data_IF_126916813157
#
_entry.id   IF_126916813157
#
_cell.length_a   1.000
_cell.length_b   1.000
_cell.length_c   1.000
_cell.angle_alpha   90.00
_cell.angle_beta   90.00
_cell.angle_gamma   90.00
#
_symmetry.space_group_name_H-M   'P 1'
#
loop_
_entity.id
_entity.type
_entity.pdbx_description
1 polymer ?
#
# COMPACT_ATOMS: atom_id res chain seq x y z
N UNK A 1 -1.58 -17.24 -2.90
CA UNK A 1 -1.42 -17.22 -3.90
C UNK A 1 -1.19 -15.72 -5.39
N UNK A 2 -1.18 -14.88 -4.99
CA UNK A 2 -0.16 -13.79 -5.73
C UNK A 2 0.90 -14.43 -5.94
N UNK A 3 2.13 -15.16 -5.70
CA UNK A 3 3.11 -15.38 -6.19
C UNK A 3 2.86 -16.51 -7.28
N UNK A 4 2.24 -17.22 -7.00
CA UNK A 4 2.18 -17.99 -8.16
C UNK A 4 1.81 -17.27 -9.62
N UNK A 5 1.59 -16.08 -9.69
CA UNK A 5 1.76 -15.22 -11.05
C UNK A 5 3.08 -15.02 -11.44
N UNK A 6 3.79 -15.22 -10.48
CA UNK A 6 5.37 -15.36 -10.84
C UNK A 6 6.13 -16.43 -11.51
N UNK A 7 5.04 -17.40 -10.97
CA UNK A 7 5.73 -18.73 -11.69
C UNK A 7 6.25 -19.42 -10.78
N UNK A 8 7.03 -18.86 -9.65
CA UNK A 8 7.95 -18.77 -8.02
C UNK A 8 6.69 -19.65 -6.76
N UNK A 9 7.65 -20.37 -6.01
CA UNK A 9 7.04 -20.98 -4.99
C UNK A 9 7.83 -20.50 -3.53
N UNK A 10 8.52 -19.23 -3.71
CA UNK A 10 9.32 -18.48 -2.65
C UNK A 10 9.54 -17.19 -2.98
N UNK A 11 9.06 -16.48 -1.78
CA UNK A 11 9.12 -14.90 -2.07
C UNK A 11 8.69 -14.33 -1.36
N UNK A 12 8.89 -13.38 -0.84
CA UNK A 12 8.24 -11.95 -0.01
C UNK A 12 7.36 -11.30 -0.66
N UNK A 13 5.96 -11.23 -0.57
CA UNK A 13 4.80 -10.71 -0.61
C UNK A 13 4.50 -9.69 0.16
N UNK A 14 4.16 -7.96 -0.30
CA UNK A 14 4.06 -7.28 0.27
C UNK A 14 2.65 -6.62 -0.43
N UNK A 15 1.82 -6.65 0.45
CA UNK A 15 0.22 -6.39 -0.29
C UNK A 15 -0.18 -5.11 0.37
N UNK A 16 -0.11 -4.29 -0.54
CA UNK A 16 -0.52 -2.65 -0.02
C UNK A 16 -2.10 -2.60 -0.33
N UNK A 17 -3.23 -2.96 0.12
CA UNK A 17 -4.24 -3.21 0.33
C UNK A 17 -4.89 -1.21 0.23
N UNK A 18 -6.36 -1.07 -0.05
CA UNK A 18 -7.03 -0.22 0.03
C UNK A 18 -7.50 0.51 1.21
N UNK A 19 -6.84 0.55 2.70
CA UNK A 19 -6.73 0.91 3.66
C UNK A 19 -6.68 2.38 4.36
N UNK A 20 -7.83 3.47 3.42
CA UNK A 20 -7.78 4.88 4.39
C UNK A 20 -6.66 5.65 4.35
N UNK A 21 -6.83 6.20 3.07
CA UNK A 21 -5.57 7.16 3.21
C UNK A 21 -6.45 8.41 3.54
N UNK A 22 -6.31 8.64 4.89
CA UNK A 22 -6.92 9.81 4.90
C UNK A 22 -6.31 11.21 5.32
N UNK A 23 -5.54 10.93 4.80
CA UNK A 23 -4.10 12.17 4.51
C UNK A 23 -4.94 13.26 3.42
N UNK A 24 -5.37 12.24 2.18
CA UNK A 24 -5.77 13.44 1.10
C UNK A 24 -6.69 14.45 0.98
N UNK A 25 -8.11 13.69 2.01
CA UNK A 25 -8.59 14.77 1.73
C UNK A 25 -8.61 15.80 2.89
N UNK A 26 -7.86 15.46 3.75
CA UNK A 26 -7.37 16.61 4.63
C UNK A 26 -6.28 17.93 3.72
N UNK A 27 -5.02 17.19 3.51
CA UNK A 27 -4.72 17.87 2.47
C UNK A 27 -5.01 19.20 1.33
N UNK A 28 -6.73 18.22 1.02
CA UNK A 28 -7.34 18.94 -0.23
C UNK A 28 -8.03 19.99 0.58
N UNK A 29 -8.81 19.86 1.73
CA UNK A 29 -9.58 20.83 2.36
C UNK A 29 -8.74 22.09 2.83
N UNK A 30 -7.89 21.70 3.49
CA UNK A 30 -6.43 22.70 3.52
C UNK A 30 -6.21 23.12 2.85
N UNK A 31 -5.29 23.21 1.75
CA UNK A 31 -4.56 23.78 0.58
C UNK A 31 -4.76 23.63 -0.55
N UNK A 32 -5.64 22.62 -1.01
CA UNK A 32 -7.06 22.55 -2.12
C UNK A 32 -7.40 23.97 -2.17
N UNK A 33 -7.73 23.96 -3.47
CA UNK A 33 -8.97 25.21 -3.82
C UNK A 33 -9.59 24.92 -5.09
N UNK A 34 -11.10 25.27 -4.73
CA UNK A 34 -11.98 25.28 -5.76
C UNK A 34 -11.83 26.49 -6.85
N UNK A 35 -11.83 26.14 -8.15
CA UNK A 35 -12.58 27.20 -9.01
C UNK A 35 -13.56 27.39 -9.57
N UNK A 36 -14.83 28.05 -9.67
CA UNK A 36 -15.93 27.81 -10.30
C UNK A 36 -15.70 27.95 -11.32
N UNK A 37 -17.05 27.65 -12.12
CA UNK A 37 -16.50 27.53 -13.89
C UNK A 37 -16.65 29.05 -14.31
N UNK A 38 -16.12 29.48 -14.75
CA UNK A 38 -15.69 31.20 -15.47
C UNK A 38 -14.91 30.89 -16.85
N UNK A 39 -15.08 32.15 -17.29
CA UNK A 39 -14.21 32.45 -18.90
C UNK A 39 -13.17 32.80 -18.47
N UNK A 40 -12.54 33.40 -17.49
CA UNK A 40 -11.22 33.81 -17.03
C UNK A 40 -10.02 32.80 -16.69
N UNK A 41 -8.79 32.80 -16.85
CA UNK A 41 -7.57 32.24 -16.73
C UNK A 41 -7.68 31.73 -15.74
N UNK A 42 -7.10 30.50 -15.18
CA UNK A 42 -6.84 30.22 -14.42
C UNK A 42 -7.05 30.78 -12.75
N UNK A 43 -5.61 31.39 -12.65
CA UNK A 43 -4.57 32.02 -12.43
C UNK A 43 -5.26 33.27 -11.61
N UNK A 44 -6.31 33.97 -12.48
CA UNK A 44 -7.21 34.82 -12.12
C UNK A 44 -8.66 34.60 -11.53
N UNK A 45 -8.89 33.31 -12.06
CA UNK A 45 -10.39 32.92 -11.27
C UNK A 45 -10.47 32.85 -10.25
N UNK A 46 -11.86 33.20 -8.90
CA UNK A 46 -11.68 33.35 -8.17
C UNK A 46 -11.82 31.93 -7.57
N UNK A 47 -10.39 32.09 -6.32
CA UNK A 47 -9.96 30.33 -5.70
C UNK A 47 -11.09 30.58 -4.28
N UNK A 48 -11.84 29.10 -4.07
CA UNK A 48 -12.56 29.24 -2.92
C UNK A 48 -11.86 27.82 -2.11
N UNK A 49 -12.05 27.94 -0.81
CA UNK A 49 -12.21 26.75 -0.31
C UNK A 49 -12.63 25.87 -0.92
N UNK A 50 -12.27 24.48 -0.93
CA UNK A 50 -13.00 22.90 -1.67
C UNK A 50 -14.45 22.93 -0.26
N UNK A 51 -15.86 22.84 -0.98
CA UNK A 51 -16.89 22.29 -0.20
C UNK A 51 -16.69 21.10 0.26
N UNK A 52 -17.22 20.52 1.72
CA UNK A 52 -17.14 19.41 2.00
C UNK A 52 -18.13 18.14 1.13
N UNK A 53 -18.87 18.41 0.35
CA UNK A 53 -19.59 17.89 -0.20
C UNK A 53 -18.99 17.70 -1.29
N UNK A 54 -17.97 17.94 -2.70
CA UNK A 54 -17.68 18.16 -3.27
C UNK A 54 -16.12 17.00 -3.29
N UNK A 55 -15.80 16.41 -2.37
CA UNK A 55 -14.64 15.69 -1.93
C UNK A 55 -15.23 13.96 -1.94
N UNK A 56 -16.11 13.55 -2.83
CA UNK A 56 -16.43 12.63 -2.30
C UNK A 56 -15.68 10.95 -2.93
N UNK A 57 -15.76 9.79 -2.12
CA UNK A 57 -15.14 8.65 -2.48
C UNK A 57 -14.60 8.56 -4.10
N UNK A 58 -15.54 8.87 -4.49
CA UNK A 58 -15.29 8.17 -6.07
C UNK A 58 -14.00 9.10 -6.87
N UNK A 59 -14.31 10.44 -6.59
CA UNK A 59 -13.27 11.52 -6.61
C UNK A 59 -12.08 11.66 -6.16
N UNK A 60 -12.08 11.40 -4.69
CA UNK A 60 -10.77 11.27 -4.48
C UNK A 60 -10.15 9.98 -4.86
N UNK A 61 -10.94 8.68 -4.91
CA UNK A 61 -9.91 7.93 -5.61
C UNK A 61 -9.25 8.19 -7.38
N UNK A 62 -10.38 8.89 -7.98
CA UNK A 62 -9.83 8.65 -9.32
C UNK A 62 -8.54 10.28 -9.42
N UNK A 63 -8.29 10.91 -7.98
CA UNK A 63 -7.49 12.25 -8.06
C UNK A 63 -6.16 10.57 -7.89
N UNK A 64 -6.59 10.20 -6.45
CA UNK A 64 -5.21 9.39 -6.26
C UNK A 64 -4.63 8.63 -6.97
N UNK A 65 -5.46 8.25 -8.03
CA UNK A 65 -5.07 7.33 -9.77
C UNK A 65 -4.25 8.35 -10.41
N UNK A 66 -4.49 9.29 -10.35
CA UNK A 66 -4.33 10.37 -11.54
C UNK A 66 -3.09 11.08 -11.28
N UNK A 67 -3.52 11.80 -10.17
CA UNK A 67 -2.76 13.26 -9.69
C UNK A 67 -1.84 12.95 -8.69
N UNK A 68 -1.23 12.17 -8.18
CA UNK A 68 -0.49 11.62 -6.62
C UNK A 68 0.61 10.47 -7.01
N UNK A 69 1.89 10.42 -6.60
CA UNK A 69 2.92 9.74 -7.11
C UNK A 69 4.47 10.02 -6.13
N UNK A 70 4.72 8.91 -5.71
CA UNK A 70 5.66 8.98 -4.90
C UNK A 70 7.00 9.94 -5.14
N UNK A 71 7.41 10.60 -4.94
CA UNK A 71 8.80 11.51 -4.75
C UNK A 71 9.98 10.92 -4.43
N UNK A 72 10.79 11.00 -4.71
CA UNK A 72 12.10 10.32 -4.75
C UNK A 72 12.89 11.01 -3.66
N UNK A 73 12.76 12.64 -3.55
CA UNK A 73 12.98 13.22 -2.55
C UNK A 73 12.36 13.25 -1.26
N UNK A 74 13.43 12.80 -0.47
CA UNK A 74 13.64 12.43 1.31
C UNK A 74 13.70 13.04 1.97
N UNK A 75 12.62 13.70 2.94
CA UNK A 75 13.30 14.80 3.84
C UNK A 75 13.19 13.79 5.15
N UNK A 76 14.38 14.35 5.54
CA UNK A 76 15.35 13.69 6.99
C UNK A 76 13.80 14.08 8.28
N UNK A 77 13.74 12.72 8.69
CA UNK A 77 12.32 13.04 8.97
C UNK A 77 12.77 13.55 10.67
N UNK A 78 14.18 13.32 10.74
CA UNK A 78 14.59 14.38 12.57
C UNK A 78 14.62 15.49 12.38
N UNK A 79 14.65 16.36 11.58
CA UNK A 79 14.23 17.77 11.58
C UNK A 79 13.15 18.83 12.00
N UNK A 80 12.13 18.05 12.00
CA UNK A 80 10.60 18.97 12.33
C UNK A 80 10.00 18.09 13.75
N UNK A 81 9.98 19.02 14.42
CA UNK A 81 9.40 18.64 15.55
C UNK A 81 7.57 18.78 15.90
N UNK A 82 7.61 19.65 14.44
CA UNK A 82 6.35 20.30 14.41
C UNK A 82 5.24 20.44 13.36
N UNK A 83 4.54 19.77 13.49
CA UNK A 83 3.48 19.47 12.28
C UNK A 83 3.20 20.77 11.20
N UNK A 84 3.22 22.26 11.38
CA UNK A 84 3.53 23.15 10.34
C UNK A 84 4.78 23.32 10.12
N UNK A 85 6.00 23.11 10.78
CA UNK A 85 7.62 23.52 10.17
C UNK A 85 7.44 22.20 9.05
N UNK A 86 6.57 20.57 9.75
CA UNK A 86 6.98 19.81 8.83
C UNK A 86 6.03 20.09 6.78
N UNK A 87 5.31 20.49 7.01
CA UNK A 87 3.91 21.04 5.78
C UNK A 87 5.05 22.15 5.19
N UNK A 88 5.78 23.40 6.34
CA UNK A 88 6.37 24.28 5.45
C UNK A 88 7.61 23.45 4.64
N UNK A 89 8.64 22.59 5.35
CA UNK A 89 9.85 21.53 4.75
C UNK A 89 8.94 21.03 3.17
N UNK A 90 7.35 20.73 3.56
CA UNK A 90 7.08 20.29 2.30
C UNK A 90 7.25 20.88 1.23
N UNK A 91 6.42 22.32 1.50
CA UNK A 91 6.20 23.19 0.49
C UNK A 91 7.37 23.60 -0.36
N UNK A 92 8.53 23.69 0.56
CA UNK A 92 9.82 24.24 0.70
C UNK A 92 10.54 23.22 -0.52
N UNK A 93 10.48 22.16 -0.06
CA UNK A 93 11.62 21.01 -0.68
C UNK A 93 10.62 20.09 -2.12
N UNK A 94 9.16 20.74 -2.29
CA UNK A 94 8.89 20.15 -3.32
C UNK A 94 9.50 20.22 -4.78
N UNK A 95 9.51 19.98 -5.59
CA UNK A 95 9.70 20.03 -6.65
C UNK A 95 8.20 19.75 -8.33
N UNK A 96 6.76 19.11 -7.69
CA UNK A 96 5.89 19.12 -8.43
C UNK A 96 5.49 20.55 -8.53
N UNK A 97 4.58 20.78 -9.56
CA UNK A 97 3.70 21.70 -10.10
C UNK A 97 2.38 21.33 -9.77
N UNK A 98 1.92 22.57 -9.44
CA UNK A 98 0.51 22.58 -9.29
C UNK A 98 -0.60 22.16 -10.31
N UNK A 99 -1.68 21.33 -10.35
CA UNK A 99 -2.53 20.43 -10.99
C UNK A 99 -3.89 21.21 -10.82
N UNK A 100 -4.52 21.50 -12.18
CA UNK A 100 -5.44 21.74 -12.15
C UNK A 100 -6.63 20.75 -12.78
N UNK A 101 -7.06 19.99 -11.86
CA UNK A 101 -8.16 19.02 -11.54
C UNK A 101 -9.24 19.30 -12.23
N UNK A 102 -10.29 19.27 -13.51
CA UNK A 102 -11.67 19.11 -13.69
C UNK A 102 -12.23 18.00 -13.22
N UNK A 103 -13.53 18.94 -12.64
CA UNK A 103 -14.57 17.94 -12.09
C UNK A 103 -15.85 18.39 -12.53
N UNK A 104 -16.83 17.59 -12.63
CA UNK A 104 -18.10 17.65 -13.20
C UNK A 104 -19.11 18.06 -12.05
N UNK A 105 -19.71 19.05 -11.82
CA UNK A 105 -20.27 19.52 -10.72
C UNK A 105 -22.07 18.65 -10.47
N UNK A 106 -22.40 18.42 -9.25
CA UNK A 106 -24.14 17.93 -9.87
C UNK A 106 -24.73 18.61 -11.00
N UNK A 107 -24.85 19.79 -11.15
CA UNK A 107 -25.83 20.70 -11.76
C UNK A 107 -25.15 20.41 -13.28
N UNK A 108 -24.52 19.70 -13.58
CA UNK A 108 -23.68 19.53 -15.03
C UNK A 108 -22.41 20.41 -15.45
N UNK A 109 -22.27 21.40 -14.93
CA UNK A 109 -21.08 22.32 -14.99
C UNK A 109 -19.70 22.24 -14.69
N UNK A 110 -19.32 22.30 -15.22
CA UNK A 110 -17.20 22.11 -15.50
C UNK A 110 -16.47 23.08 -14.35
N UNK A 111 -16.25 22.39 -13.38
CA UNK A 111 -15.27 23.08 -11.46
C UNK A 111 -14.09 22.57 -12.07
N UNK A 112 -13.15 23.25 -11.77
CA UNK A 112 -11.41 22.96 -11.30
C UNK A 112 -11.41 22.93 -9.57
N UNK A 113 -10.30 21.73 -9.59
CA UNK A 113 -10.16 21.76 -8.09
C UNK A 113 -8.23 22.20 -8.12
N UNK A 114 -8.10 23.14 -7.98
CA UNK A 114 -6.25 23.66 -7.94
C UNK A 114 -5.93 22.29 -7.08
N UNK A 115 -5.14 21.73 -7.32
CA UNK A 115 -4.76 20.96 -6.54
C UNK A 115 -2.53 21.24 -6.72
N UNK A 116 -1.88 21.51 -5.20
CA UNK A 116 -0.71 21.92 -4.91
C UNK A 116 0.37 20.97 -5.42
N UNK A 117 1.37 21.09 -5.73
CA UNK A 117 1.91 20.40 -5.93
C UNK A 117 2.73 19.03 -5.23
N UNK A 118 3.19 19.96 -4.28
CA UNK A 118 3.31 19.41 -3.06
C UNK A 118 2.91 18.51 -2.19
N UNK A 119 1.22 18.62 -2.62
CA UNK A 119 0.40 17.82 -1.59
C UNK A 119 0.37 16.75 -2.88
N UNK A 120 0.45 16.89 -3.89
CA UNK A 120 0.60 15.29 -4.54
C UNK A 120 1.39 14.83 -4.62
N UNK A 121 2.56 15.15 -4.33
CA UNK A 121 3.75 14.45 -3.45
C UNK A 121 3.93 13.75 -2.58
N UNK A 122 3.48 14.18 -1.53
CA UNK A 122 3.20 14.20 0.27
C UNK A 122 1.99 13.03 0.53
N UNK A 123 1.27 13.25 0.01
CA UNK A 123 0.22 12.60 0.12
C UNK A 123 0.76 11.10 0.12
N UNK A 124 1.49 10.68 -0.29
CA UNK A 124 2.14 9.04 -0.32
C UNK A 124 3.01 9.14 0.39
N UNK A 125 3.54 10.39 1.44
CA UNK A 125 4.55 10.07 2.20
C UNK A 125 4.20 9.58 3.77
N UNK A 126 2.80 9.42 3.93
CA UNK A 126 2.23 8.11 5.25
C UNK A 126 3.01 7.23 4.86
N UNK A 127 3.43 6.20 3.73
CA UNK A 127 3.05 4.86 3.69
C UNK A 127 4.84 4.91 4.00
N UNK A 128 5.86 5.86 4.13
CA UNK A 128 7.41 5.84 4.22
C UNK A 128 7.14 6.26 5.67
N UNK A 129 6.47 7.13 6.38
CA UNK A 129 6.80 7.44 7.45
C UNK A 129 6.68 6.51 8.25
N UNK A 130 6.85 6.51 9.92
CA UNK A 130 6.56 5.27 10.74
C UNK A 130 7.07 5.87 11.93
N UNK A 131 6.98 5.26 13.56
CA UNK A 131 6.54 5.80 14.62
C UNK A 131 6.87 4.60 15.75
N UNK A 132 6.73 4.82 16.83
CA UNK A 132 6.84 3.65 17.19
C UNK A 132 5.11 2.82 17.87
N UNK A 133 4.57 3.19 16.99
CA UNK A 133 2.96 2.86 17.33
C UNK A 133 2.64 2.09 15.75
N UNK A 134 2.95 2.59 14.94
CA UNK A 134 2.80 2.45 13.37
C UNK A 134 4.41 2.56 12.44
N UNK A 135 4.30 1.03 12.19
CA UNK A 135 5.60 0.86 11.15
C UNK A 135 4.94 1.06 9.73
N UNK A 136 6.44 1.87 9.45
CA UNK A 136 6.15 2.22 8.05
C UNK A 136 6.52 1.12 6.87
N UNK A 137 6.23 0.89 5.57
CA UNK A 137 5.85 -0.35 4.95
C UNK A 137 7.36 -0.52 4.88
N UNK A 138 8.39 0.14 4.68
CA UNK A 138 10.06 -0.21 4.70
C UNK A 138 10.40 -1.28 5.91
N UNK A 139 10.23 -0.79 7.15
CA UNK A 139 10.30 -0.62 8.56
C UNK A 139 9.22 -2.26 8.65
N UNK A 140 8.21 -2.72 7.89
CA UNK A 140 7.01 -3.53 8.06
C UNK A 140 8.03 -4.76 7.22
N UNK A 141 8.84 -4.32 6.31
CA UNK A 141 9.32 -5.38 5.42
C UNK A 141 10.98 -5.94 6.45
N UNK A 142 11.41 -5.30 6.98
CA UNK A 142 12.17 -5.56 7.77
C UNK A 142 11.90 -5.81 9.06
N UNK A 143 10.98 -6.04 10.02
CA UNK A 143 10.58 -6.35 10.91
C UNK A 143 10.25 -7.88 10.25
N UNK A 144 9.54 -8.26 9.36
CA UNK A 144 8.88 -9.64 8.91
C UNK A 144 10.24 -10.34 8.96
N UNK A 145 11.21 -9.83 7.89
CA UNK A 145 12.58 -10.66 7.28
C UNK A 145 13.76 -10.76 8.82
N UNK A 146 13.20 -10.24 9.90
CA UNK A 146 14.38 -10.21 11.56
C UNK A 146 13.82 -11.58 11.71
N UNK A 147 12.14 -11.35 11.56
CA UNK A 147 11.63 -12.62 12.33
C UNK A 147 11.70 -14.01 11.91
N UNK A 148 12.27 -14.27 10.46
CA UNK A 148 12.71 -15.57 9.92
C UNK A 148 14.18 -15.79 10.07
N UNK A 149 14.14 -17.25 10.24
CA UNK A 149 15.90 -17.74 9.93
C UNK A 149 16.41 -16.80 9.31
N UNK A 150 17.95 -16.95 9.83
CA UNK A 150 19.19 -16.38 9.01
C UNK A 150 19.10 -16.33 7.53
N UNK A 151 19.12 -17.68 7.15
CA UNK A 151 19.14 -18.05 5.66
C UNK A 151 17.89 -17.91 4.93
N UNK A 152 16.81 -17.61 5.28
CA UNK A 152 15.93 -17.34 4.10
C UNK A 152 15.84 -15.72 4.41
N UNK A 153 16.68 -15.03 5.06
CA UNK A 153 16.64 -13.23 4.80
C UNK A 153 16.81 -13.17 3.58
N UNK A 154 18.36 -13.80 2.93
CA UNK A 154 18.75 -13.53 1.58
C UNK A 154 17.55 -13.93 0.59
N UNK A 155 17.51 -14.98 0.35
CA UNK A 155 16.55 -15.49 -0.29
C UNK A 155 15.28 -14.83 -0.87
N UNK A 156 14.74 -14.02 0.54
CA UNK A 156 13.34 -13.24 0.67
C UNK A 156 13.44 -11.96 0.54
N UNK A 157 14.32 -11.00 0.64
CA UNK A 157 15.01 -9.58 0.20
C UNK A 157 15.19 -9.66 -0.85
N UNK A 158 15.53 -11.10 -1.53
CA UNK A 158 16.39 -11.12 -3.53
C UNK A 158 14.73 -11.10 -3.97
N UNK A 159 13.65 -11.32 -3.61
CA UNK A 159 12.13 -11.67 -4.46
C UNK A 159 11.25 -11.22 -3.63
N UNK A 160 11.09 -9.82 -3.74
CA UNK A 160 9.95 -8.53 -3.55
C UNK A 160 9.14 -8.45 -4.38
N UNK A 161 7.99 -9.42 -4.21
CA UNK A 161 6.76 -9.00 -4.75
C UNK A 161 5.45 -7.63 -4.18
N UNK A 162 5.41 -6.82 -5.14
CA UNK A 162 4.58 -5.70 -4.38
C UNK A 162 3.16 -6.07 -5.23
N UNK A 163 1.99 -5.79 -4.51
CA UNK A 163 0.81 -6.34 -4.89
C UNK A 163 -0.13 -5.50 -4.40
N UNK A 164 -1.45 -5.51 -4.57
CA UNK A 164 -2.39 -4.38 -3.82
C UNK A 164 -2.66 -2.99 -4.78
N UNK A 165 -4.01 -1.85 -4.35
CA UNK A 165 -3.79 -1.15 -5.41
C UNK A 165 -2.82 0.24 -5.28
N UNK A 166 -2.41 0.50 -3.85
CA UNK A 166 -1.29 1.24 -3.93
C UNK A 166 -0.39 1.01 -4.17
N UNK A 167 0.11 0.32 -4.71
CA UNK A 167 2.01 -0.44 -5.39
C UNK A 167 1.75 0.01 -7.09
N UNK A 168 0.41 0.44 -7.26
CA UNK A 168 0.05 1.09 -8.40
C UNK A 168 0.72 2.32 -8.93
N UNK A 169 1.13 3.28 -7.36
CA UNK A 169 1.14 4.73 -7.55
C UNK A 169 2.91 4.80 -8.39
N UNK A 170 2.54 5.94 -8.88
CA UNK A 170 3.84 5.83 -9.60
C UNK A 170 5.16 6.30 -8.43
N UNK A 171 6.31 5.90 -8.85
CA UNK A 171 7.25 5.86 -7.99
C UNK A 171 7.39 4.83 -6.78
N UNK A 172 6.46 4.58 -5.99
CA UNK A 172 6.01 3.55 -5.39
C UNK A 172 7.25 2.86 -5.05
N UNK A 173 7.57 1.60 -5.63
CA UNK A 173 8.47 0.88 -5.72
C UNK A 173 9.83 1.28 -5.71
N UNK A 174 10.13 2.53 -6.43
CA UNK A 174 11.80 2.97 -6.19
C UNK A 174 12.16 3.44 -4.92
N UNK A 175 10.39 3.94 -4.25
CA UNK A 175 10.79 4.83 -3.15
C UNK A 175 10.88 4.03 -1.89
N UNK A 176 10.38 2.28 -1.85
CA UNK A 176 10.15 1.58 -0.99
C UNK A 176 12.14 1.46 -1.05
N UNK A 177 12.60 1.41 -2.28
CA UNK A 177 13.78 0.56 -2.66
C UNK A 177 14.75 1.14 -1.93
N UNK A 178 14.87 2.95 -2.31
CA UNK A 178 15.39 3.79 -1.35
C UNK A 178 15.42 4.26 -0.18
N UNK A 179 14.00 4.02 0.67
CA UNK A 179 13.97 3.79 2.37
C UNK A 179 15.05 2.86 2.57
N UNK A 180 14.39 1.54 2.14
CA UNK A 180 15.04 0.34 2.75
C UNK A 180 16.51 0.60 1.95
N UNK A 181 17.18 0.92 1.51
CA UNK A 181 18.41 1.39 1.08
C UNK A 181 19.04 2.31 2.26
N UNK A 182 18.61 3.74 2.42
CA UNK A 182 18.91 4.65 3.29
C UNK A 182 18.52 3.27 4.63
N UNK A 183 17.74 2.81 5.36
CA UNK A 183 17.50 2.45 7.06
C UNK A 183 19.04 1.09 6.44
N UNK A 184 19.21 0.60 5.74
CA UNK A 184 20.47 -0.32 5.49
C UNK A 184 21.95 0.04 5.40
N UNK A 185 21.72 1.39 5.03
CA UNK A 185 23.61 1.83 4.91
C UNK A 185 23.65 3.16 5.81
N UNK A 186 22.56 3.60 5.88
CA UNK A 186 22.76 4.92 7.35
C UNK A 186 21.48 4.25 8.11
N UNK A 187 21.38 3.75 8.93
CA UNK A 187 20.46 3.27 10.19
C UNK A 187 20.78 4.50 11.22
N UNK A 188 19.95 4.69 11.73
CA UNK A 188 19.90 5.29 13.37
C UNK A 188 20.41 4.39 14.08
N UNK A 189 20.76 5.00 15.74
CA UNK A 189 21.22 3.50 16.28
C UNK A 189 19.66 2.55 17.13
N UNK A 190 18.67 3.07 16.99
CA UNK A 190 17.59 2.05 17.24
C UNK A 190 17.93 1.12 16.10
N UNK A 191 17.79 1.67 14.84
CA UNK A 191 17.25 0.46 13.48
C UNK A 191 18.54 -0.21 13.54
N UNK A 192 20.11 -0.02 13.56
CA UNK A 192 21.35 -0.25 13.74
C UNK A 192 21.09 -1.38 14.56
N UNK A 193 20.71 -1.68 16.17
CA UNK A 193 20.49 -2.26 17.06
C UNK A 193 19.49 -3.60 16.98
N UNK A 194 18.17 -2.83 16.39
CA UNK A 194 17.15 -3.71 15.64
C UNK A 194 17.49 -4.64 14.48
N UNK A 195 17.88 -4.47 13.49
CA UNK A 195 17.98 -4.66 12.30
C UNK A 195 19.58 -5.15 11.63
N UNK A 196 20.35 -5.18 12.78
CA UNK A 196 22.01 -5.18 12.21
C UNK A 196 22.15 -6.54 11.53
N UNK A 197 21.68 -7.36 11.59
CA UNK A 197 21.79 -8.23 10.71
C UNK A 197 21.35 -8.60 9.51
N UNK A 198 20.45 -7.75 9.03
CA UNK A 198 19.99 -7.57 7.99
C UNK A 198 20.56 -6.65 6.88
N UNK A 199 21.36 -5.32 7.98
CA UNK A 199 21.80 -4.18 7.14
C UNK A 199 23.15 -4.34 5.87
N UNK A 200 23.91 -6.17 6.06
CA UNK A 200 24.93 -5.95 5.04
C UNK A 200 24.12 -6.82 3.64
N UNK A 201 22.89 -6.82 3.55
CA UNK A 201 21.64 -7.67 2.72
C UNK A 201 21.28 -6.40 1.49
N UNK A 202 21.84 -5.18 2.30
CA UNK A 202 21.89 -4.08 0.70
C UNK A 202 21.36 -4.37 0.13
N UNK A 203 22.64 -4.84 -0.76
CA UNK A 203 23.08 -5.33 -2.50
C UNK A 203 21.92 -6.16 -2.94
N UNK A 204 21.18 -7.07 -2.21
CA UNK A 204 20.57 -7.85 -2.31
C UNK A 204 19.38 -7.85 -2.57
N UNK A 205 18.52 -6.44 -1.94
CA UNK A 205 17.04 -5.80 -2.71
C UNK A 205 17.10 -5.98 -4.06
N UNK A 206 15.90 -6.86 -4.30
CA UNK A 206 15.41 -7.06 -5.69
C UNK A 206 13.85 -7.40 -5.53
N UNK A 207 13.48 -6.60 -6.42
CA UNK A 207 11.81 -6.76 -7.01
C UNK A 207 11.46 -7.69 -8.41
N UNK A 208 10.73 -8.38 -8.06
CA UNK A 208 10.76 -9.62 -8.92
C UNK A 208 10.20 -8.69 -10.15
N UNK A 209 9.29 -7.90 -10.63
CA UNK A 209 8.60 -7.20 -11.19
C UNK A 209 9.53 -5.65 -11.43
N UNK A 210 11.06 -6.09 -11.48
CA UNK A 210 11.59 -5.07 -12.13
C UNK A 210 11.85 -4.19 -13.02
N UNK A 211 10.68 -3.14 -13.54
CA UNK A 211 10.19 -3.12 -14.98
C UNK A 211 11.85 -2.38 -15.85
N UNK A 212 13.04 -2.19 -15.09
CA UNK A 212 14.26 -1.82 -15.65
C UNK A 212 14.80 -3.39 -16.45
N UNK A 213 14.53 -4.73 -15.58
CA UNK A 213 15.30 -6.10 -15.80
C UNK A 213 14.39 -6.66 -17.22
N UNK A 214 15.70 -6.98 -18.39
CA UNK A 214 15.67 -7.53 -19.22
C UNK A 214 14.73 -9.00 -19.06
N UNK A 215 13.17 -8.88 -18.93
CA UNK A 215 12.64 -10.34 -19.07
C UNK A 215 11.38 -10.17 -19.34
N UNK A 216 9.86 -10.49 -18.89
CA UNK A 216 8.71 -10.90 -19.00
C UNK A 216 8.31 -9.92 -18.65
N UNK A 217 9.04 -8.32 -17.74
CA UNK A 217 8.70 -7.50 -17.18
C UNK A 217 7.08 -8.11 -16.06
N UNK A 218 6.48 -6.96 -15.83
CA UNK A 218 5.48 -7.18 -15.10
C UNK A 218 4.52 -7.71 -15.87
N UNK A 219 4.28 -8.82 -15.61
CA UNK A 219 3.22 -9.58 -16.64
C UNK A 219 2.00 -9.11 -16.25
N UNK A 220 1.54 -9.10 -15.26
CA UNK A 220 0.25 -8.91 -14.15
C UNK A 220 0.34 -7.49 -13.61
N UNK A 221 -0.69 -6.67 -13.33
CA UNK A 221 -1.24 -5.59 -13.17
C UNK A 221 -0.70 -5.94 -10.97
N UNK A 222 -0.33 -5.23 -10.35
CA UNK A 222 -0.57 -5.38 -9.16
C UNK A 222 -1.67 -6.06 -8.30
N UNK A 223 -2.54 -4.82 -8.58
CA UNK A 223 -3.64 -4.67 -7.77
C UNK A 223 -4.66 -5.91 -8.32
N UNK A 224 -4.35 -6.63 -9.52
CA UNK A 224 -4.60 -7.84 -9.78
C UNK A 224 -4.50 -9.53 -9.72
N UNK A 225 -3.41 -9.37 -8.88
CA UNK A 225 -2.90 -10.58 -8.66
C UNK A 225 -2.78 -10.79 -7.71
N UNK A 226 -3.75 -11.20 -6.53
CA UNK A 226 -4.17 -11.72 -5.64
C UNK A 226 -5.44 -12.92 -6.60
N UNK A 227 -6.24 -12.02 -7.41
CA UNK A 227 -7.46 -12.48 -8.09
C UNK A 227 -6.95 -14.09 -8.99
N UNK A 228 -5.63 -13.26 -9.78
CA UNK A 228 -4.77 -14.44 -11.16
C UNK A 228 -4.59 -14.95 -10.69
N UNK A 229 -3.79 -15.15 -9.56
CA UNK A 229 -3.22 -16.21 -8.34
C UNK A 229 -3.95 -16.87 -8.03
N UNK A 230 -5.25 -17.02 -7.48
CA UNK A 230 -6.60 -17.56 -7.35
C UNK A 230 -6.99 -18.47 -8.48
N UNK A 231 -6.97 -17.51 -9.33
CA UNK A 231 -7.32 -18.34 -10.76
C UNK A 231 -6.92 -19.40 -11.47
N UNK A 232 -5.39 -19.11 -11.07
CA UNK A 232 -4.26 -20.37 -11.55
C UNK A 232 -4.50 -21.49 -10.59
N UNK A 233 -4.44 -20.83 -9.47
CA UNK A 233 -4.62 -22.20 -8.53
C UNK A 233 -5.68 -23.13 -8.17
N UNK A 234 -7.03 -22.23 -9.03
CA UNK A 234 -8.22 -22.99 -8.94
C UNK A 234 -8.38 -23.95 -10.29
N UNK A 235 -7.26 -23.28 -11.67
CA UNK A 235 -7.43 -24.24 -12.62
C UNK A 235 -6.16 -25.46 -12.63
N UNK A 236 -5.27 -25.08 -12.07
CA UNK A 236 -4.62 -26.32 -11.41
C UNK A 236 -4.73 -27.30 -10.87
N UNK A 237 -6.30 -26.87 -9.60
CA UNK A 237 -6.53 -27.81 -9.01
C UNK A 237 -4.82 -27.68 -7.60
N UNK A 238 -4.02 -26.32 -7.07
CA UNK A 238 -3.09 -26.81 -6.60
C UNK A 238 -3.48 -26.19 -5.08
N UNK A 239 -5.23 -25.91 -4.99
CA UNK A 239 -5.55 -25.68 -3.80
C UNK A 239 -5.60 -26.46 -2.45
N UNK A 240 -5.39 -26.19 -1.54
CA UNK A 240 -5.21 -27.02 -0.32
C UNK A 240 -6.66 -27.90 -0.03
N UNK A 241 -7.22 -28.37 0.61
CA UNK A 241 -8.22 -28.63 1.32
C UNK A 241 -9.77 -27.87 0.85
N UNK A 242 -10.51 -28.64 -0.49
CA UNK A 242 -11.62 -28.20 -0.71
C UNK A 242 -12.67 -28.24 -0.06
N UNK A 243 -13.73 -27.87 0.29
CA UNK A 243 -15.06 -28.58 1.18
C UNK A 243 -16.16 -28.44 0.32
N UNK A 244 -16.52 -29.69 -0.09
CA UNK A 244 -17.62 -30.39 -1.41
C UNK A 244 -19.06 -29.48 -0.64
N UNK A 245 -19.86 -29.75 -1.23
CA UNK A 245 -21.54 -29.13 -0.29
C UNK A 245 -21.71 -30.20 0.70
N UNK A 246 -21.34 -31.52 0.39
CA UNK A 246 -21.72 -32.78 1.32
C UNK A 246 -21.00 -32.62 2.89
N UNK A 247 -19.87 -31.86 2.58
CA UNK A 247 -19.15 -31.74 4.02
C UNK A 247 -19.22 -30.66 4.70
N UNK A 248 -20.35 -29.74 3.80
CA UNK A 248 -20.46 -28.10 4.77
C UNK A 248 -21.63 -28.24 5.58
N UNK A 249 -21.23 -28.41 7.01
CA UNK A 249 -21.92 -28.41 8.27
C UNK A 249 -22.58 -26.49 8.69
N UNK A 250 -22.41 -25.66 7.72
CA UNK A 250 -22.86 -24.47 7.78
C UNK A 250 -21.77 -23.55 8.07
N UNK A 251 -20.58 -24.15 8.60
CA UNK A 251 -19.25 -22.91 8.89
C UNK A 251 -18.15 -23.57 7.84
N UNK A 252 -17.27 -23.05 7.49
CA UNK A 252 -16.14 -23.16 6.84
C UNK A 252 -14.66 -22.84 7.92
N UNK A 253 -14.28 -24.44 7.93
CA UNK A 253 -13.24 -24.78 8.81
C UNK A 253 -11.79 -23.37 8.97
N UNK A 254 -12.08 -22.57 9.72
CA UNK A 254 -10.51 -21.24 9.51
C UNK A 254 -10.14 -21.67 10.47
N UNK A 255 -8.20 -21.47 10.01
CA UNK A 255 -7.46 -21.62 10.98
C UNK A 255 -7.67 -20.98 12.22
N UNK A 256 -8.28 -19.45 12.25
CA UNK A 256 -8.62 -19.13 13.56
C UNK A 256 -9.67 -19.58 14.58
N UNK A 257 -10.39 -21.09 14.39
CA UNK A 257 -11.15 -21.38 14.74
C UNK A 257 -10.71 -23.02 15.56
N UNK A 258 -9.33 -23.11 15.67
CA UNK A 258 -8.51 -24.08 16.70
C UNK A 258 -8.81 -25.47 16.74
N UNK A 259 -9.73 -26.07 16.13
CA UNK A 259 -10.09 -27.08 16.33
C UNK A 259 -9.39 -28.02 15.75
N UNK A 260 -7.85 -28.16 16.03
CA UNK A 260 -7.32 -29.37 15.36
C UNK A 260 -6.94 -30.59 16.50
N UNK A 261 -7.98 -30.88 17.63
CA UNK A 261 -7.92 -31.90 18.46
C UNK A 261 -8.59 -32.80 17.14
N UNK A 262 -7.93 -34.06 17.31
CA UNK A 262 -8.57 -35.28 16.21
C UNK A 262 -9.54 -36.30 17.35
N UNK A 263 -10.14 -35.31 18.31
CA UNK A 263 -10.69 -36.22 19.26
C UNK A 263 -11.91 -35.94 19.31
N UNK A 264 -12.64 -36.75 18.30
CA UNK A 264 -14.47 -36.78 18.22
C UNK A 264 -14.86 -37.85 19.58
N UNK A 265 -14.64 -36.55 20.74
CA UNK A 265 -15.91 -37.27 21.77
C UNK A 265 -16.69 -37.70 21.50
N UNK A 266 -17.08 -39.17 22.22
CA UNK A 266 -18.09 -40.11 21.53
C UNK A 266 -19.28 -39.43 22.00
N UNK A 267 -19.67 -38.41 23.23
CA UNK A 267 -20.68 -37.79 24.09
C UNK A 267 -21.11 -36.79 23.50
N UNK A 268 -20.60 -36.41 22.36
CA UNK A 268 -21.48 -35.23 21.63
C UNK A 268 -22.36 -35.71 20.57
N UNK A 269 -22.34 -37.02 20.34
CA UNK A 269 -23.30 -37.83 19.59
C UNK A 269 -24.41 -37.93 20.36
N UNK A 270 -25.04 -38.13 21.54
CA UNK A 270 -25.92 -38.36 22.86
C UNK A 270 -27.01 -36.96 23.18
N UNK A 271 -26.44 -35.66 22.94
CA UNK A 271 -27.19 -34.82 23.00
C UNK A 271 -28.42 -34.51 22.53
N UNK A 272 -28.19 -35.03 21.07
CA UNK A 272 -29.24 -34.09 19.71
C UNK A 272 -29.97 -34.70 19.65
N UNK A 273 -30.74 -36.55 20.24
CA UNK A 273 -31.77 -37.00 20.40
C UNK A 273 -33.14 -37.23 21.23
N UNK A 274 -32.46 -35.99 22.32
CA UNK A 274 -33.32 -35.90 23.30
C UNK A 274 -34.14 -34.52 23.80
N UNK A 275 -35.24 -34.26 22.79
CA UNK A 275 -36.27 -33.74 22.68
C UNK A 275 -37.26 -33.94 22.03
N UNK A 276 -38.08 -34.46 22.87
CA UNK A 276 -39.60 -34.94 22.06
C UNK A 276 -40.23 -33.78 22.96
#
# INVERSE_FOLDING_TARGET
>A
MALFTTGLTTGLIVDCGNLETSVLPELLYEHGRFIPPSNLHFSLAPQSSIPSQLLTPELLEDIKTRAIFCSPLMIGQQQYSDAASKIDAYKNFSSATDLYYPITLKDGQRGTILIPGWVRERTAEVLFEGDEDELSIPLCILESLSKLQPDLRKPLISSILLIGGISLIPGFQSRIKQELLRIMRDPTEYEKKKYNSLLKLHKSIQFLDNPEEKGAGRIFMNNVRGWIGGSLMGSMKLSGEEITKEKFTGNVTDWSIGHWTNTVDPTDREASTSTK
#
